data_IF_114900401473
#
_entry.id   IF_114900401473
#
_cell.length_a   1.000
_cell.length_b   1.000
_cell.length_c   1.000
_cell.angle_alpha   90.00
_cell.angle_beta   90.00
_cell.angle_gamma   90.00
#
_symmetry.space_group_name_H-M   'P 1'
#
loop_
_entity.id
_entity.type
_entity.pdbx_description
1 polymer ?
#
# COMPACT_ATOMS: atom_id res chain seq x y z
N UNK A 1 6.14 -2.49 14.41
CA UNK A 1 5.30 -1.98 14.96
C UNK A 1 4.58 -1.99 16.59
N UNK A 2 3.98 -1.42 17.56
CA UNK A 2 3.82 -1.35 18.28
C UNK A 2 2.49 -2.45 18.54
N UNK A 3 2.80 -3.65 18.98
CA UNK A 3 1.86 -4.53 19.14
C UNK A 3 0.41 -3.39 19.23
N UNK A 4 -0.70 -3.95 18.99
CA UNK A 4 -2.19 -3.87 19.39
C UNK A 4 -1.90 -3.25 21.27
N UNK A 5 -1.20 -4.34 22.03
CA UNK A 5 -0.76 -4.37 23.17
C UNK A 5 0.09 -3.10 23.22
N UNK A 6 0.99 -2.39 22.53
CA UNK A 6 1.79 -1.80 22.57
C UNK A 6 0.99 -0.20 22.62
N UNK A 7 0.35 0.09 21.43
CA UNK A 7 -0.76 0.92 21.39
C UNK A 7 -1.78 0.94 22.40
N UNK A 8 -1.94 -0.16 22.90
CA UNK A 8 -2.90 0.01 23.93
C UNK A 8 -2.51 0.56 25.56
N UNK A 9 -1.33 -0.15 26.04
CA UNK A 9 -0.58 0.53 26.75
C UNK A 9 -0.37 1.82 27.24
N UNK A 10 -0.09 2.16 25.58
CA UNK A 10 0.66 4.05 25.15
C UNK A 10 -1.16 4.50 25.89
N UNK A 11 -2.09 3.94 24.96
CA UNK A 11 -3.38 4.82 24.88
C UNK A 11 -3.57 4.99 26.37
N UNK A 12 -3.50 4.05 27.14
CA UNK A 12 -4.29 3.43 28.52
C UNK A 12 -3.35 4.90 29.45
N UNK A 13 -2.12 4.98 29.28
CA UNK A 13 -1.26 5.67 30.08
C UNK A 13 -1.59 7.03 29.65
N UNK A 14 -1.98 7.83 27.97
CA UNK A 14 -2.91 8.54 27.87
C UNK A 14 -3.86 8.90 28.54
N UNK A 15 -4.70 8.41 28.14
CA UNK A 15 -5.99 8.25 29.26
C UNK A 15 -6.14 8.29 30.55
N UNK A 16 -5.09 7.71 31.51
CA UNK A 16 -5.37 7.66 32.55
C UNK A 16 -4.65 8.86 33.16
N UNK A 17 -3.96 9.94 32.16
CA UNK A 17 -3.04 10.78 32.84
C UNK A 17 -4.06 12.16 32.18
N UNK A 18 -5.04 12.05 31.15
CA UNK A 18 -6.34 12.89 30.42
C UNK A 18 -7.30 12.87 31.53
N UNK A 19 -7.65 11.57 31.94
CA UNK A 19 -8.65 12.07 32.84
C UNK A 19 -8.36 11.55 34.74
N UNK A 20 -7.34 11.76 35.26
CA UNK A 20 -6.83 11.59 36.50
C UNK A 20 -7.48 11.97 37.04
N UNK A 21 -8.48 12.76 37.09
CA UNK A 21 -9.56 13.46 37.82
C UNK A 21 -11.03 12.25 38.72
N UNK A 22 -10.99 11.47 37.53
CA UNK A 22 -11.74 10.31 37.86
C UNK A 22 -11.20 9.60 39.13
N UNK A 23 -10.37 8.92 39.03
CA UNK A 23 -9.69 7.99 40.22
C UNK A 23 -9.67 8.83 41.85
N UNK A 24 -9.11 10.49 41.47
CA UNK A 24 -8.92 11.04 42.70
C UNK A 24 -10.68 11.33 43.31
N UNK A 25 -11.53 11.92 42.56
CA UNK A 25 -13.40 12.09 42.72
C UNK A 25 -13.62 10.82 43.32
N UNK A 26 -13.25 9.54 42.78
CA UNK A 26 -13.52 8.08 43.28
C UNK A 26 -12.79 8.03 44.80
N UNK A 27 -11.66 8.07 44.82
CA UNK A 27 -10.59 8.27 46.40
C UNK A 27 -11.57 8.83 47.40
N UNK A 28 -11.25 10.39 47.31
CA UNK A 28 -12.27 11.62 47.70
C UNK A 28 -13.55 10.67 47.87
N UNK A 29 -14.73 10.45 47.49
CA UNK A 29 -15.82 9.85 47.67
C UNK A 29 -15.84 9.34 48.61
N UNK A 30 -14.94 7.79 48.16
CA UNK A 30 -14.58 6.77 49.10
C UNK A 30 -14.22 7.31 50.84
N UNK A 31 -13.52 8.12 50.62
CA UNK A 31 -13.33 8.61 52.24
C UNK A 31 -14.47 9.52 52.81
N UNK A 32 -15.52 9.98 52.06
CA UNK A 32 -16.40 11.06 52.66
C UNK A 32 -17.63 10.04 52.75
N UNK A 33 -17.65 8.93 52.09
CA UNK A 33 -18.65 7.70 52.75
C UNK A 33 -17.82 7.06 53.74
N UNK A 34 -17.26 6.71 53.92
CA UNK A 34 -16.58 6.08 55.18
C UNK A 34 -16.47 6.68 56.63
N UNK A 35 -16.47 8.31 56.15
CA UNK A 35 -16.56 8.54 58.05
C UNK A 35 -17.71 9.00 58.68
N UNK A 36 -18.29 8.24 59.75
CA UNK A 36 -19.62 8.19 59.97
C UNK A 36 -20.14 9.75 60.64
N UNK A 37 -19.49 10.73 60.59
CA UNK A 37 -19.85 12.11 61.41
C UNK A 37 -20.34 12.88 60.52
N UNK A 38 -20.72 12.81 59.67
CA UNK A 38 -21.06 13.94 58.54
C UNK A 38 -22.46 13.66 58.13
N UNK A 39 -23.85 14.51 58.78
CA UNK A 39 -24.97 14.06 58.31
C UNK A 39 -25.17 14.43 56.29
N UNK A 40 -24.51 14.83 55.59
CA UNK A 40 -24.69 15.33 54.07
C UNK A 40 -23.83 14.70 53.36
N UNK A 41 -24.17 13.20 53.28
CA UNK A 41 -23.68 12.26 52.45
C UNK A 41 -23.42 12.76 50.63
N UNK A 42 -24.41 13.62 50.40
CA UNK A 42 -25.04 13.82 48.91
C UNK A 42 -23.59 14.25 48.30
N UNK A 43 -22.46 14.72 48.43
CA UNK A 43 -21.21 15.50 48.32
C UNK A 43 -20.44 14.30 48.10
N UNK A 44 -20.25 13.11 48.50
CA UNK A 44 -19.04 12.15 48.77
C UNK A 44 -19.89 11.43 47.60
N UNK A 45 -20.70 11.06 47.87
CA UNK A 45 -21.83 10.09 46.94
C UNK A 45 -21.60 10.45 45.41
N UNK A 46 -21.84 12.15 45.24
CA UNK A 46 -21.36 12.52 43.71
C UNK A 46 -20.43 12.47 43.15
N UNK A 47 -19.56 12.45 44.16
CA UNK A 47 -17.93 12.45 44.03
C UNK A 47 -17.60 10.87 43.45
N UNK A 48 -17.92 9.91 44.23
CA UNK A 48 -17.75 8.58 44.47
C UNK A 48 -18.51 8.02 43.00
N UNK A 49 -19.61 8.29 42.19
CA UNK A 49 -20.07 8.43 41.23
C UNK A 49 -19.41 8.77 39.86
N UNK A 50 -18.92 9.99 39.93
CA UNK A 50 -18.45 10.70 38.72
C UNK A 50 -16.77 10.03 39.31
N UNK A 51 -16.47 9.96 40.34
CA UNK A 51 -15.36 9.48 40.12
C UNK A 51 -14.68 7.71 39.47
N UNK A 52 -15.91 6.79 40.04
CA UNK A 52 -16.17 5.61 38.91
C UNK A 52 -16.79 5.67 37.95
N UNK A 53 -17.21 6.55 36.97
CA UNK A 53 -17.59 7.21 35.76
C UNK A 53 -15.78 7.51 34.83
N UNK A 54 -15.70 8.26 35.66
CA UNK A 54 -14.01 8.79 35.19
C UNK A 54 -13.05 7.65 34.88
N UNK A 55 -13.08 6.69 35.93
CA UNK A 55 -12.27 5.74 36.32
C UNK A 55 -12.61 4.60 35.04
N UNK A 56 -13.78 4.25 35.25
CA UNK A 56 -13.93 3.63 33.64
C UNK A 56 -13.94 4.12 32.56
N UNK A 57 -14.15 5.06 32.23
CA UNK A 57 -13.71 5.89 31.52
C UNK A 57 -12.43 5.61 30.65
N UNK A 58 -11.48 5.42 31.63
CA UNK A 58 -9.82 5.26 31.05
C UNK A 58 -9.67 3.97 30.24
N UNK A 59 -10.10 2.69 30.63
CA UNK A 59 -9.61 1.51 29.49
C UNK A 59 -10.70 1.85 28.08
N UNK A 60 -12.44 2.43 28.65
CA UNK A 60 -13.05 2.57 27.49
C UNK A 60 -12.25 3.44 26.13
N UNK A 61 -11.24 4.96 26.54
CA UNK A 61 -10.73 5.46 25.97
C UNK A 61 -9.71 5.01 25.33
N UNK A 62 -8.56 3.94 26.16
CA UNK A 62 -7.81 3.63 25.35
C UNK A 62 -7.93 1.99 24.63
N UNK A 63 -8.87 1.65 24.73
CA UNK A 63 -9.46 0.77 24.15
C UNK A 63 -9.82 1.09 22.60
N UNK A 64 -10.75 2.21 22.75
CA UNK A 64 -11.42 3.04 21.64
C UNK A 64 -10.20 3.82 20.63
N UNK A 65 -9.47 4.06 21.22
CA UNK A 65 -8.28 5.02 20.55
C UNK A 65 -7.70 3.59 20.08
N UNK A 66 -6.88 2.70 20.42
CA UNK A 66 -6.22 1.54 20.13
C UNK A 66 -7.09 0.87 18.94
N UNK A 67 -8.40 0.99 19.02
CA UNK A 67 -9.56 0.42 17.94
C UNK A 67 -9.27 1.36 16.45
N UNK A 68 -9.09 2.58 17.04
CA UNK A 68 -9.36 3.41 15.95
C UNK A 68 -7.70 3.43 15.48
N UNK A 69 -6.97 3.26 16.05
CA UNK A 69 -5.47 3.21 15.26
C UNK A 69 -5.33 2.09 14.78
N UNK A 70 -6.15 0.45 15.29
CA UNK A 70 -6.20 -0.37 14.31
C UNK A 70 -7.83 -0.85 13.81
N UNK A 71 -7.48 -0.61 12.61
CA UNK A 71 -9.02 -0.47 11.65
C UNK A 71 -8.95 -1.85 10.92
N UNK A 72 -9.26 -3.19 11.74
CA UNK A 72 -9.36 -4.12 10.93
C UNK A 72 -10.93 -3.74 10.11
N UNK A 73 -10.99 -4.66 8.40
CA UNK A 73 -12.03 -4.81 7.79
C UNK A 73 -12.82 -5.48 9.06
N UNK A 74 -14.36 -5.37 9.01
CA UNK A 74 -15.06 -5.95 9.00
C UNK A 74 -16.48 -5.84 8.03
N UNK A 75 -17.63 -6.52 8.65
CA UNK A 75 -19.10 -7.25 8.17
C UNK A 75 -19.63 -5.51 7.72
N UNK A 76 -19.14 -4.53 8.53
CA UNK A 76 -19.74 -3.34 8.27
C UNK A 76 -19.16 -2.72 7.33
N UNK A 77 -17.80 -3.09 6.78
CA UNK A 77 -16.83 -2.08 5.71
C UNK A 77 -17.23 -2.63 4.13
N UNK A 78 -18.18 -4.04 4.02
CA UNK A 78 -18.39 -4.92 2.60
C UNK A 78 -19.08 -3.91 1.98
N UNK A 79 -18.72 -3.79 0.69
CA UNK A 79 -20.07 -3.33 -0.35
C UNK A 79 -21.06 -4.77 -0.88
N UNK A 80 -22.01 -4.06 -0.72
CA UNK A 80 -23.02 -5.28 -0.62
C UNK A 80 -23.48 -4.67 -2.46
N UNK A 81 -23.67 -3.72 -2.47
CA UNK A 81 -24.32 -3.43 -3.78
C UNK A 81 -23.20 -2.70 -5.18
N UNK A 82 -21.79 -3.13 -4.93
CA UNK A 82 -20.54 -2.71 -5.66
C UNK A 82 -20.73 -2.79 -7.29
N UNK A 83 -20.72 -2.60 -8.21
CA UNK A 83 -20.41 -2.71 -9.65
C UNK A 83 -19.45 -4.11 -9.27
N UNK A 84 -19.94 -5.29 -10.05
CA UNK A 84 -18.52 -6.61 -10.24
C UNK A 84 -17.44 -5.80 -11.11
N UNK A 85 -16.31 -5.18 -10.19
CA UNK A 85 -14.97 -5.18 -11.22
C UNK A 85 -14.51 -6.14 -11.31
N UNK A 86 -13.43 -6.47 -12.58
CA UNK A 86 -12.99 -7.38 -12.50
C UNK A 86 -11.63 -7.61 -11.97
N UNK A 87 -11.31 -8.80 -11.57
CA UNK A 87 -10.18 -9.12 -10.69
C UNK A 87 -8.74 -8.52 -10.87
N UNK A 88 -8.20 -8.04 -12.09
CA UNK A 88 -7.23 -7.43 -12.65
C UNK A 88 -7.80 -5.68 -12.71
N UNK A 89 -8.28 -5.61 -12.72
CA UNK A 89 -9.09 -3.89 -12.36
C UNK A 89 -8.23 -3.21 -10.84
N UNK A 90 -7.59 -1.79 -11.15
CA UNK A 90 -6.91 -1.41 -9.95
C UNK A 90 -7.69 0.74 -10.37
N UNK A 91 -8.28 1.25 -9.65
CA UNK A 91 -8.56 2.60 -9.90
C UNK A 91 -7.10 3.18 -8.92
N UNK A 92 -6.21 4.06 -9.10
CA UNK A 92 -5.16 5.11 -8.72
C UNK A 92 -5.62 6.60 -8.25
N UNK A 93 -6.14 6.92 -7.57
CA UNK A 93 -6.56 8.58 -7.44
C UNK A 93 -4.87 9.23 -7.11
N UNK A 94 -4.48 9.30 -7.78
CA UNK A 94 -3.12 10.15 -7.75
C UNK A 94 -3.46 11.63 -7.52
N UNK A 95 -2.26 12.68 -6.85
CA UNK A 95 -2.66 13.95 -6.45
C UNK A 95 -2.84 14.80 -8.00
N UNK A 96 -3.86 16.13 -7.65
CA UNK A 96 -3.44 16.65 -9.07
C UNK A 96 -2.23 16.90 -9.23
N UNK A 97 -1.81 17.03 -10.02
CA UNK A 97 -0.66 17.88 -10.33
C UNK A 97 -0.94 19.68 -10.55
N UNK A 98 0.09 20.35 -9.70
CA UNK A 98 0.06 21.92 -9.71
C UNK A 98 0.76 22.52 -10.47
N UNK A 99 0.69 21.82 -11.48
CA UNK A 99 1.44 22.37 -12.97
C UNK A 99 0.57 23.31 -13.97
N UNK A 100 0.85 24.53 -13.52
CA UNK A 100 -0.15 25.22 -14.65
C UNK A 100 0.77 24.87 -15.81
N UNK A 101 0.43 24.08 -17.11
CA UNK A 101 0.32 23.58 -18.33
C UNK A 101 0.37 24.45 -19.28
N UNK A 102 0.86 25.84 -19.40
CA UNK A 102 0.67 26.67 -20.85
C UNK A 102 1.91 26.18 -21.32
N UNK A 103 3.11 26.23 -21.01
CA UNK A 103 4.32 26.40 -21.77
C UNK A 103 5.26 25.09 -22.30
N UNK A 104 4.81 23.93 -21.05
CA UNK A 104 6.21 22.78 -21.25
C UNK A 104 5.23 21.93 -22.11
N UNK A 105 6.19 20.70 -22.50
CA UNK A 105 6.25 19.96 -23.01
C UNK A 105 6.36 18.21 -22.31
N UNK A 106 5.67 17.43 -22.21
CA UNK A 106 6.10 16.06 -21.55
C UNK A 106 6.49 14.78 -22.74
N UNK A 107 7.83 14.50 -21.64
CA UNK A 107 9.04 14.04 -22.33
C UNK A 107 9.47 12.65 -21.24
N UNK A 108 9.49 11.73 -22.06
CA UNK A 108 9.91 10.31 -20.61
C UNK A 108 11.08 11.31 -20.31
N UNK A 109 10.86 10.40 -18.84
CA UNK A 109 12.31 10.77 -18.29
C UNK A 109 12.65 8.90 -17.56
N UNK A 110 13.97 8.32 -17.88
CA UNK A 110 14.16 7.59 -16.82
C UNK A 110 14.61 7.66 -15.94
N UNK A 111 14.64 6.99 -14.14
CA UNK A 111 15.58 7.34 -13.11
C UNK A 111 16.90 6.30 -13.22
N UNK A 112 17.66 7.14 -13.28
CA UNK A 112 19.76 6.43 -13.23
C UNK A 112 19.44 6.49 -11.41
N UNK A 113 19.41 7.51 -11.06
CA UNK A 113 19.37 7.35 -9.37
C UNK A 113 18.44 7.51 -8.55
N UNK A 114 17.73 7.21 -7.55
CA UNK A 114 17.12 7.60 -6.40
C UNK A 114 17.71 6.98 -4.94
N UNK A 115 18.52 8.31 -4.78
CA UNK A 115 18.46 8.34 -2.89
C UNK A 115 17.74 8.71 -2.17
N UNK A 116 16.99 8.48 -0.92
CA UNK A 116 16.42 9.14 -0.19
C UNK A 116 17.25 10.03 0.66
N UNK A 117 16.34 11.26 1.01
CA UNK A 117 17.21 12.03 1.45
C UNK A 117 16.50 12.66 3.16
N UNK A 118 15.32 12.54 3.21
CA UNK A 118 14.36 12.33 4.01
C UNK A 118 13.16 12.48 4.26
N UNK A 119 11.97 12.19 5.44
CA UNK A 119 11.14 11.64 5.28
C UNK A 119 10.31 12.79 6.41
N UNK A 120 10.19 13.77 7.07
CA UNK A 120 9.55 14.98 7.95
C UNK A 120 10.88 15.65 8.44
N UNK A 121 10.85 16.42 8.94
CA UNK A 121 11.49 17.74 9.78
C UNK A 121 11.50 16.69 10.91
N UNK A 122 11.64 17.41 11.96
CA UNK A 122 11.38 16.67 13.40
C UNK A 122 10.43 16.62 13.78
N UNK A 123 9.72 16.36 13.45
CA UNK A 123 8.17 15.93 13.53
C UNK A 123 7.42 14.86 14.23
N UNK A 124 7.38 14.64 15.50
CA UNK A 124 6.51 13.27 15.90
C UNK A 124 4.90 13.80 15.53
N UNK A 125 4.72 12.82 14.57
CA UNK A 125 3.38 13.19 13.84
C UNK A 125 2.47 11.96 14.63
N UNK A 126 1.99 12.76 15.48
CA UNK A 126 0.51 11.50 15.91
C UNK A 126 -1.09 11.61 15.16
N UNK A 127 -1.01 11.77 14.12
CA UNK A 127 -2.08 12.57 13.11
C UNK A 127 -1.82 13.95 12.78
N UNK A 128 -1.72 14.42 11.67
CA UNK A 128 -2.50 15.24 11.04
C UNK A 128 -3.61 15.41 9.74
N UNK A 129 -4.70 15.84 9.99
CA UNK A 129 -5.57 16.16 8.46
C UNK A 129 -5.40 17.42 8.07
N UNK A 130 -5.30 17.78 6.72
CA UNK A 130 -5.30 18.84 5.87
C UNK A 130 -6.60 19.19 5.68
N UNK A 131 -7.33 20.20 5.25
CA UNK A 131 -8.64 20.23 4.57
C UNK A 131 -8.35 20.98 2.85
N UNK A 132 -9.20 20.14 2.18
CA UNK A 132 -9.13 20.70 1.06
C UNK A 132 -8.65 18.94 -0.11
N UNK A 133 -8.89 18.54 -1.04
CA UNK A 133 -8.52 17.69 -2.21
C UNK A 133 -7.27 17.70 -2.18
N UNK A 134 -6.40 18.87 -1.79
CA UNK A 134 -4.19 18.93 -1.61
C UNK A 134 -3.62 17.73 -1.05
N UNK A 135 -2.64 17.39 -2.00
CA UNK A 135 -1.69 16.92 -1.97
C UNK A 135 -0.92 17.51 -0.58
N UNK A 136 -0.78 16.87 0.60
CA UNK A 136 0.31 18.34 1.65
C UNK A 136 1.47 18.07 0.98
N UNK A 137 2.29 20.03 1.00
CA UNK A 137 3.61 19.64 0.58
C UNK A 137 4.17 19.70 1.87
N UNK A 138 4.23 19.08 2.95
CA UNK A 138 5.11 19.00 4.31
C UNK A 138 5.34 17.63 4.37
N UNK A 139 4.39 16.53 4.22
CA UNK A 139 4.40 15.12 4.09
C UNK A 139 4.87 14.11 3.29
N UNK A 140 5.96 14.58 2.83
CA UNK A 140 6.77 13.75 1.61
C UNK A 140 8.09 13.60 2.13
N UNK A 141 8.11 12.17 1.05
CA UNK A 141 9.82 11.89 0.85
C UNK A 141 10.14 13.12 -0.16
N UNK A 142 11.61 13.60 0.34
CA UNK A 142 12.48 14.00 -0.30
C UNK A 142 13.47 12.92 -1.19
N UNK A 143 13.16 13.32 -2.20
CA UNK A 143 14.13 11.79 -2.60
C UNK A 143 14.75 12.85 -3.61
N UNK A 144 16.18 12.63 -3.96
CA UNK A 144 17.31 13.14 -5.21
C UNK A 144 17.55 12.23 -6.07
N UNK A 145 16.84 12.74 -7.19
CA UNK A 145 16.87 12.00 -8.43
C UNK A 145 17.93 12.65 -9.66
N UNK A 146 18.09 11.49 -10.04
CA UNK A 146 18.95 11.48 -11.47
C UNK A 146 18.12 11.01 -12.34
N UNK A 147 17.98 11.46 -13.11
CA UNK A 147 17.51 11.38 -14.58
C UNK A 147 17.79 11.89 -15.52
N UNK A 148 17.67 11.28 -16.72
CA UNK A 148 17.65 11.13 -18.25
C UNK A 148 16.29 11.50 -18.83
N UNK A 149 16.34 12.63 -19.49
CA UNK A 149 15.00 12.92 -20.11
C UNK A 149 15.45 12.72 -21.70
N UNK A 150 14.10 12.49 -22.52
CA UNK A 150 13.99 12.27 -23.80
C UNK A 150 13.03 13.01 -24.32
N UNK A 151 13.55 14.20 -24.65
CA UNK A 151 12.41 15.13 -25.49
C UNK A 151 12.64 14.18 -26.74
N UNK A 152 11.67 15.33 -27.42
CA UNK A 152 11.75 14.73 -29.27
C UNK A 152 12.09 15.22 -30.01
N UNK A 153 12.51 16.48 -29.92
CA UNK A 153 13.15 17.71 -30.58
C UNK A 153 14.60 17.49 -30.46
N UNK A 154 15.01 17.19 -29.18
CA UNK A 154 16.39 17.22 -28.97
C UNK A 154 16.96 16.11 -28.53
N UNK A 155 18.71 15.85 -28.54
CA UNK A 155 18.96 15.23 -27.83
C UNK A 155 18.97 15.19 -26.48
N UNK A 156 18.83 13.51 -25.32
CA UNK A 156 18.30 13.06 -24.17
C UNK A 156 19.46 13.95 -23.36
N UNK A 157 19.41 14.37 -22.34
CA UNK A 157 20.25 15.25 -21.32
C UNK A 157 19.70 14.69 -19.78
N UNK A 158 20.89 14.49 -18.86
CA UNK A 158 20.61 14.36 -17.51
C UNK A 158 20.59 15.79 -16.99
N UNK A 159 19.83 15.13 -15.88
CA UNK A 159 19.12 16.32 -15.01
C UNK A 159 18.87 15.50 -13.47
N UNK A 160 19.77 16.54 -12.56
CA UNK A 160 19.85 15.91 -10.88
C UNK A 160 19.38 17.08 -9.69
N UNK A 161 18.61 16.70 -8.97
CA UNK A 161 17.60 17.64 -8.11
C UNK A 161 16.84 16.79 -7.36
N UNK A 162 16.64 17.23 -6.05
CA UNK A 162 15.82 16.63 -5.06
C UNK A 162 14.24 17.11 -5.06
N UNK A 163 13.60 16.39 -5.01
CA UNK A 163 11.75 16.65 -5.14
C UNK A 163 11.13 15.38 -4.27
N UNK A 164 10.22 16.27 -3.74
CA UNK A 164 9.03 15.53 -2.92
C UNK A 164 7.91 14.75 -4.01
N UNK A 165 8.39 13.54 -3.41
CA UNK A 165 7.56 12.68 -3.91
C UNK A 165 6.04 11.90 -3.42
N UNK A 166 4.78 12.09 -4.12
CA UNK A 166 3.67 11.92 -3.75
C UNK A 166 3.41 10.53 -3.22
N UNK A 167 3.29 10.10 -2.10
CA UNK A 167 3.38 8.88 -1.73
C UNK A 167 2.44 7.76 -2.55
N UNK A 168 1.39 7.98 -3.23
CA UNK A 168 0.82 7.18 -4.30
C UNK A 168 1.56 7.26 -5.38
N UNK A 169 2.42 7.78 -5.88
CA UNK A 169 3.30 8.29 -7.32
C UNK A 169 4.43 7.46 -6.38
N UNK A 170 5.01 7.01 -5.74
CA UNK A 170 6.41 6.21 -5.02
C UNK A 170 6.78 5.21 -5.96
N UNK A 171 5.77 4.59 -6.47
CA UNK A 171 6.37 3.26 -7.29
C UNK A 171 6.65 3.91 -8.50
N UNK A 172 6.37 5.44 -9.38
CA UNK A 172 7.23 5.74 -9.75
C UNK A 172 8.60 5.68 -10.24
N UNK A 173 8.80 5.86 -9.12
CA UNK A 173 10.31 6.07 -8.67
C UNK A 173 11.34 4.97 -9.28
N UNK A 174 10.34 4.42 -8.53
CA UNK A 174 10.81 2.67 -8.09
C UNK A 174 10.54 2.08 -9.52
N UNK A 175 9.56 2.42 -10.37
CA UNK A 175 9.27 1.40 -11.41
C UNK A 175 10.18 2.08 -12.70
N UNK A 176 11.04 3.32 -11.73
CA UNK A 176 12.15 3.70 -13.08
C UNK A 176 11.66 4.89 -14.33
N UNK A 177 10.24 5.01 -14.44
CA UNK A 177 9.79 5.44 -15.26
C UNK A 177 9.09 6.71 -15.04
N UNK A 178 9.44 8.24 -15.38
CA UNK A 178 9.06 9.47 -14.94
C UNK A 178 8.34 10.23 -16.46
N UNK A 179 6.66 11.21 -16.04
CA UNK A 179 6.38 11.83 -17.50
C UNK A 179 7.81 13.23 -16.30
N UNK A 180 8.32 13.67 -17.56
CA UNK A 180 9.23 15.18 -16.80
C UNK A 180 8.55 16.00 -17.97
N UNK A 181 7.89 17.42 -17.02
CA UNK A 181 8.05 18.58 -18.16
C UNK A 181 8.64 19.72 -18.43
N UNK A 182 9.37 19.91 -19.50
CA UNK A 182 10.36 20.25 -19.91
C UNK A 182 9.69 22.10 -20.66
N UNK A 183 10.41 23.20 -20.33
CA UNK A 183 10.06 24.24 -20.88
C UNK A 183 11.17 24.55 -21.99
N UNK A 184 10.59 24.58 -23.29
CA UNK A 184 11.71 25.29 -24.14
C UNK A 184 12.54 26.39 -23.91
N UNK A 185 12.01 27.25 -23.35
CA UNK A 185 13.03 28.29 -23.04
C UNK A 185 14.10 28.14 -21.93
N UNK A 186 13.76 27.09 -21.18
CA UNK A 186 15.06 26.95 -19.93
C UNK A 186 14.76 25.22 -19.82
N UNK A 187 15.74 24.76 -20.47
CA UNK A 187 15.41 22.69 -20.48
C UNK A 187 16.14 23.19 -19.07
N UNK A 188 16.81 23.70 -18.24
CA UNK A 188 17.43 22.94 -16.79
C UNK A 188 16.14 23.37 -15.81
N UNK A 189 15.20 23.57 -16.11
CA UNK A 189 13.59 23.91 -15.31
C UNK A 189 12.79 22.45 -15.41
N UNK A 190 13.63 20.95 -14.91
CA UNK A 190 12.50 20.28 -15.26
C UNK A 190 11.68 20.39 -13.44
N UNK A 191 10.03 19.84 -14.56
CA UNK A 191 9.43 19.72 -13.47
C UNK A 191 9.11 17.94 -13.92
N UNK A 192 8.41 17.21 -12.94
CA UNK A 192 7.92 16.21 -12.71
C UNK A 192 6.34 15.69 -12.66
N UNK A 193 5.72 15.23 -13.32
CA UNK A 193 3.77 14.90 -13.19
C UNK A 193 4.11 13.24 -12.61
N UNK A 194 3.97 13.51 -11.37
CA UNK A 194 3.75 12.95 -10.44
C UNK A 194 2.29 11.60 -11.21
N UNK A 195 1.36 12.27 -11.09
CA UNK A 195 0.19 11.10 -12.07
C UNK A 195 0.09 11.01 -13.27
N UNK A 196 0.84 11.28 -14.10
CA UNK A 196 1.55 10.51 -15.46
C UNK A 196 2.58 9.80 -15.35
N UNK A 197 3.59 10.40 -14.19
CA UNK A 197 4.07 9.26 -14.01
C UNK A 197 3.98 7.89 -13.69
N UNK A 198 3.08 7.80 -12.45
CA UNK A 198 1.98 6.59 -11.78
C UNK A 198 1.67 5.75 -13.07
N UNK A 199 1.34 6.88 -14.26
CA UNK A 199 0.24 5.55 -15.35
C UNK A 199 2.00 5.04 -15.89
N UNK A 200 2.65 6.09 -16.43
CA UNK A 200 4.10 5.23 -17.04
C UNK A 200 4.39 4.09 -16.26
N UNK A 201 4.21 4.55 -14.97
CA UNK A 201 5.01 3.17 -14.27
C UNK A 201 4.03 1.84 -14.35
N UNK A 202 2.92 1.98 -14.81
CA UNK A 202 1.90 0.80 -14.56
C UNK A 202 1.64 0.56 -13.21
N UNK A 203 1.70 1.47 -12.33
CA UNK A 203 1.24 1.67 -11.02
C UNK A 203 -0.72 1.56 -11.03
N UNK A 204 -0.27 2.62 -12.00
CA UNK A 204 -2.05 3.33 -12.73
C UNK A 204 -1.86 1.97 -14.03
N UNK A 205 -2.80 1.22 -14.09
CA UNK A 205 -3.47 0.33 -15.51
C UNK A 205 -4.09 1.58 -16.16
N UNK A 206 -3.53 1.77 -17.49
CA UNK A 206 -4.41 2.24 -18.79
C UNK A 206 -5.00 1.01 -20.07
N UNK A 207 -6.14 1.15 -20.18
CA UNK A 207 -6.80 0.19 -20.72
C UNK A 207 -7.24 1.24 -22.11
N UNK A 208 -7.49 0.72 -23.26
CA UNK A 208 -8.50 1.38 -23.94
C UNK A 208 -9.64 0.75 -24.65
N UNK A 209 -10.85 0.83 -24.73
CA UNK A 209 -11.46 0.07 -25.33
C UNK A 209 -11.88 1.21 -26.95
N UNK A 210 -11.56 0.25 -27.87
CA UNK A 210 -11.45 1.03 -29.08
C UNK A 210 -12.42 1.32 -29.77
N UNK A 211 -12.82 1.80 -31.11
CA UNK A 211 -14.41 1.95 -31.56
C UNK A 211 -14.82 0.61 -32.49
N UNK A 212 -14.15 -0.61 -32.40
CA UNK A 212 -14.66 -1.72 -32.45
C UNK A 212 -15.09 -2.66 -31.44
N UNK A 213 -14.92 -1.89 -30.46
CA UNK A 213 -15.22 -2.08 -29.03
C UNK A 213 -14.26 -3.37 -28.27
N UNK A 214 -12.70 -3.56 -28.87
CA UNK A 214 -11.89 -4.07 -28.38
C UNK A 214 -10.78 -3.79 -27.31
N UNK A 215 -10.93 -4.48 -26.49
CA UNK A 215 -10.37 -3.91 -25.40
C UNK A 215 -9.02 -3.92 -25.58
N UNK A 216 -8.09 -3.27 -25.18
CA UNK A 216 -6.35 -3.31 -24.73
C UNK A 216 -6.07 -2.92 -23.94
N UNK A 217 -4.85 -3.34 -23.29
CA UNK A 217 -3.83 -2.77 -22.43
C UNK A 217 -2.68 -2.06 -22.70
N UNK A 218 -3.07 -0.95 -22.25
CA UNK A 218 -1.28 -0.01 -22.67
C UNK A 218 -0.55 -0.16 -21.10
N UNK A 219 -0.86 -0.74 -20.22
CA UNK A 219 -0.25 -1.02 -18.95
C UNK A 219 1.48 -1.53 -19.39
N UNK A 220 2.97 -1.00 -18.66
CA UNK A 220 3.85 -1.11 -18.82
C UNK A 220 4.59 -0.87 -20.65
N UNK A 221 3.49 -0.44 -21.23
CA UNK A 221 3.83 0.01 -22.77
C UNK A 221 4.13 1.49 -22.76
N UNK A 222 5.59 2.00 -22.23
CA UNK A 222 5.75 3.23 -21.93
C UNK A 222 5.71 4.30 -23.05
N UNK A 223 6.17 4.06 -24.37
CA UNK A 223 5.88 4.41 -25.89
C UNK A 223 4.39 4.71 -26.19
N UNK A 224 3.65 4.03 -26.04
CA UNK A 224 2.23 4.24 -26.24
C UNK A 224 1.77 4.97 -25.42
N UNK A 225 1.78 4.73 -23.78
CA UNK A 225 1.57 5.55 -22.83
C UNK A 225 1.64 7.17 -22.89
N UNK A 226 2.75 7.14 -23.38
CA UNK A 226 3.42 8.60 -23.68
C UNK A 226 2.58 9.40 -24.55
N UNK A 227 2.33 8.49 -25.93
CA UNK A 227 1.66 8.81 -27.21
C UNK A 227 -0.04 9.76 -26.43
N UNK A 228 -0.39 8.26 -25.49
CA UNK A 228 -1.53 8.87 -24.81
C UNK A 228 -1.86 10.10 -24.44
N UNK A 229 -0.61 10.12 -23.35
CA UNK A 229 -0.15 10.92 -22.31
C UNK A 229 -0.69 12.67 -23.57
N UNK A 230 -0.07 12.92 -24.23
CA UNK A 230 0.09 13.71 -25.28
C UNK A 230 -1.15 13.81 -25.87
N UNK A 231 -1.82 13.25 -26.28
CA UNK A 231 -3.34 13.10 -27.17
C UNK A 231 -4.03 13.64 -26.41
N UNK A 232 -4.28 12.97 -24.52
CA UNK A 232 -4.84 14.06 -23.84
C UNK A 232 -5.03 15.09 -23.48
N UNK A 233 -3.26 15.53 -23.16
CA UNK A 233 -3.11 16.90 -22.93
C UNK A 233 -3.59 17.69 -24.23
N UNK A 234 -4.11 17.54 -25.47
CA UNK A 234 -4.06 18.32 -26.37
C UNK A 234 -6.01 19.09 -26.10
N UNK A 235 -6.64 17.88 -25.51
CA UNK A 235 -7.85 18.70 -25.08
C UNK A 235 -7.90 18.75 -23.59
N UNK A 236 -6.93 19.18 -23.09
CA UNK A 236 -7.18 19.14 -21.36
C UNK A 236 -7.25 17.92 -20.27
N UNK A 237 -6.71 16.47 -20.91
CA UNK A 237 -7.10 15.59 -20.36
C UNK A 237 -8.42 14.73 -20.77
N UNK A 238 -8.32 13.32 -20.65
CA UNK A 238 -8.98 12.76 -20.67
C UNK A 238 -9.62 11.46 -19.49
N UNK A 239 -10.67 11.26 -18.92
CA UNK A 239 -11.54 11.42 -17.96
C UNK A 239 -11.09 9.51 -18.30
N UNK A 240 -10.71 8.78 -17.49
CA UNK A 240 -10.73 7.49 -17.18
C UNK A 240 -11.68 7.10 -16.58
N UNK A 241 -12.60 5.81 -16.44
CA UNK A 241 -13.58 5.00 -15.87
C UNK A 241 -12.52 3.96 -15.08
N UNK A 242 -12.32 4.23 -13.75
CA UNK A 242 -11.48 3.42 -13.07
C UNK A 242 -9.40 3.31 -13.92
N UNK A 243 -9.79 2.95 -14.79
CA UNK A 243 -8.67 2.36 -15.42
C UNK A 243 -8.50 2.26 -16.83
N UNK A 244 -9.77 2.48 -17.20
CA UNK A 244 -10.54 2.41 -18.82
C UNK A 244 -10.43 3.29 -19.54
N UNK A 245 -10.55 3.54 -20.38
CA UNK A 245 -10.79 4.76 -21.63
C UNK A 245 -11.35 4.61 -22.81
N UNK A 246 -12.87 4.72 -22.55
CA UNK A 246 -13.99 4.13 -23.76
C UNK A 246 -13.11 5.15 -24.94
N UNK A 247 -13.02 5.01 -26.39
CA UNK A 247 -13.13 5.77 -26.97
C UNK A 247 -14.39 6.04 -27.88
N UNK A 248 -15.64 5.20 -27.90
CA UNK A 248 -16.99 5.78 -28.49
C UNK A 248 -17.38 6.74 -27.56
N UNK A 249 -17.14 7.20 -26.31
CA UNK A 249 -17.40 8.52 -25.78
C UNK A 249 -16.57 9.62 -25.88
N UNK A 250 -15.77 10.23 -26.34
CA UNK A 250 -14.76 10.67 -26.50
C UNK A 250 -14.89 11.09 -27.86
N UNK A 251 -14.45 13.09 -28.26
CA UNK A 251 -14.53 13.44 -29.61
C UNK A 251 -13.86 13.18 -30.96
N UNK A 252 -14.80 13.19 -31.68
CA UNK A 252 -14.28 11.78 -33.33
C UNK A 252 -12.45 12.28 -33.55
N UNK A 253 -12.05 13.48 -33.62
CA UNK A 253 -10.56 13.17 -33.91
C UNK A 253 -9.55 12.84 -32.83
N UNK A 254 -10.35 12.71 -31.47
CA UNK A 254 -9.02 11.96 -30.28
C UNK A 254 -9.42 11.20 -30.61
N UNK A 255 -10.70 10.43 -30.40
CA UNK A 255 -10.55 8.63 -30.97
C UNK A 255 -10.18 7.96 -31.45
N UNK A 256 -10.00 8.99 -33.13
CA UNK A 256 -9.32 8.53 -33.93
C UNK A 256 -7.21 8.14 -33.63
N UNK A 257 -7.04 9.38 -33.17
CA UNK A 257 -5.83 9.47 -32.50
C UNK A 257 -5.58 8.10 -31.70
N UNK A 258 -6.56 7.87 -30.73
CA UNK A 258 -6.20 7.09 -29.64
C UNK A 258 -6.58 5.62 -30.47
N UNK A 259 -7.10 5.56 -31.09
CA UNK A 259 -7.58 4.52 -31.85
C UNK A 259 -6.36 3.64 -32.90
N UNK A 260 -5.37 4.83 -33.26
CA UNK A 260 -4.12 3.98 -33.95
C UNK A 260 -3.16 3.77 -33.06
N UNK A 261 -3.35 4.09 -31.81
CA UNK A 261 -2.52 3.39 -30.71
C UNK A 261 -3.07 1.78 -30.27
N UNK A 262 -4.92 1.75 -30.42
CA UNK A 262 -4.92 0.13 -30.10
C UNK A 262 -4.96 -0.61 -31.40
N UNK A 263 -4.60 -0.28 -32.45
CA UNK A 263 -4.32 -0.90 -33.66
C UNK A 263 -2.38 -1.39 -33.85
N UNK A 264 -2.11 -0.73 -33.16
CA UNK A 264 -0.37 -0.97 -32.43
C UNK A 264 -0.59 -1.64 -31.18
N UNK A 265 -1.28 -2.09 -30.70
CA UNK A 265 -1.29 -3.25 -29.95
C UNK A 265 -1.55 -4.64 -30.14
N UNK A 266 -0.42 -5.31 -31.40
CA UNK A 266 -0.52 -6.26 -31.85
C UNK A 266 0.55 -7.24 -31.43
N UNK A 267 1.73 -7.02 -31.09
CA UNK A 267 2.83 -7.78 -30.40
C UNK A 267 3.62 -7.40 -29.29
N UNK A 268 3.19 -9.07 -28.62
CA UNK A 268 3.64 -8.02 -27.15
C UNK A 268 5.16 -7.88 -26.69
N UNK A 269 5.18 -6.37 -26.74
CA UNK A 269 6.24 -6.04 -26.81
C UNK A 269 7.54 -6.53 -25.18
N UNK A 270 8.23 -6.67 -25.65
CA UNK A 270 8.98 -7.25 -24.72
C UNK A 270 9.62 -6.78 -23.86
N UNK A 271 8.95 -7.03 -22.73
CA UNK A 271 9.32 -5.88 -21.64
C UNK A 271 10.82 -5.74 -21.59
N UNK A 272 11.38 -4.46 -21.56
CA UNK A 272 12.56 -4.37 -21.14
C UNK A 272 13.01 -4.68 -20.13
N UNK A 273 13.34 -5.91 -19.74
CA UNK A 273 13.71 -6.15 -17.86
C UNK A 273 14.77 -4.55 -17.87
N UNK A 274 14.26 -4.29 -16.70
CA UNK A 274 15.29 -2.76 -16.28
C UNK A 274 16.62 -3.51 -16.23
N UNK A 275 17.27 -2.71 -16.86
CA UNK A 275 18.64 -3.20 -16.46
C UNK A 275 19.94 -3.22 -15.29
N UNK A 276 19.60 -4.10 -15.11
CA UNK A 276 20.50 -4.33 -13.43
C UNK A 276 21.89 -3.24 -13.74
N UNK A 277 21.85 -2.40 -12.70
CA UNK A 277 23.25 -1.55 -12.70
C UNK A 277 24.36 -2.59 -12.69
N UNK A 278 25.41 -2.24 -13.03
CA UNK A 278 26.65 -3.02 -13.31
C UNK A 278 27.26 -3.71 -12.03
N UNK A 279 26.72 -2.93 -10.73
CA UNK A 279 27.06 -3.33 -9.21
C UNK A 279 26.40 -4.20 -8.58
N UNK A 280 25.40 -4.90 -9.52
CA UNK A 280 24.16 -5.82 -9.03
C UNK A 280 23.48 -5.64 -7.56
N UNK A 281 23.62 -4.53 -7.09
CA UNK A 281 22.71 -3.71 -5.57
C UNK A 281 21.41 -3.26 -6.50
N UNK A 282 20.37 -3.43 -5.75
CA UNK A 282 19.27 -2.84 -5.67
C UNK A 282 19.09 -0.97 -5.60
N UNK A 283 18.80 -0.42 -6.11
CA UNK A 283 18.50 1.09 -6.01
C UNK A 283 17.44 1.31 -5.44
N UNK A 284 17.14 1.47 -4.02
CA UNK A 284 15.61 0.95 -3.91
C UNK A 284 15.34 1.56 -2.76
N UNK A 285 15.00 3.26 -3.01
CA UNK A 285 14.41 4.21 -1.88
C UNK A 285 13.32 3.37 -1.35
N UNK A 286 12.69 2.59 -1.42
CA UNK A 286 11.48 1.35 -0.55
C UNK A 286 13.10 0.85 1.00
N UNK A 287 14.21 0.65 0.53
CA UNK A 287 14.98 0.12 1.75
C UNK A 287 14.74 1.78 2.84
N UNK A 288 14.90 2.76 2.54
CA UNK A 288 15.24 3.85 3.30
C UNK A 288 13.58 4.48 3.90
N UNK A 289 12.50 4.00 3.53
CA UNK A 289 10.89 4.21 3.44
C UNK A 289 10.87 3.90 4.57
N UNK A 290 9.90 4.44 5.31
CA UNK A 290 9.24 4.03 6.25
C UNK A 290 8.10 3.07 5.91
N UNK A 291 7.54 1.87 7.03
CA UNK A 291 7.18 0.98 7.03
C UNK A 291 8.14 -0.37 7.40
N UNK A 292 7.22 -1.55 7.49
CA UNK A 292 7.54 -2.85 8.05
C UNK A 292 8.34 -3.73 6.96
N UNK A 293 9.85 -4.20 7.25
CA UNK A 293 10.34 -5.07 6.88
C UNK A 293 9.49 -6.35 6.28
N UNK A 294 9.29 -6.83 5.13
CA UNK A 294 9.09 -8.04 4.71
C UNK A 294 9.71 -9.24 5.38
N UNK A 295 8.54 -9.96 6.10
CA UNK A 295 8.96 -11.60 6.58
C UNK A 295 7.93 -12.29 6.50
N UNK A 296 8.38 -13.56 6.29
CA UNK A 296 7.19 -14.60 7.18
C UNK A 296 6.52 -14.38 8.01
N UNK A 297 6.84 -13.85 8.85
CA UNK A 297 6.11 -13.15 9.99
C UNK A 297 5.82 -13.86 11.57
N UNK A 298 5.46 -13.41 12.37
CA UNK A 298 4.67 -13.95 13.82
C UNK A 298 3.85 -14.53 13.35
N UNK A 299 3.71 -15.64 14.16
CA UNK A 299 2.18 -16.55 14.42
C UNK A 299 1.56 -16.19 15.83
N UNK A 300 0.82 -15.47 15.95
CA UNK A 300 -0.09 -15.38 16.95
C UNK A 300 -0.47 -16.92 17.47
N UNK A 301 -0.06 -17.77 18.58
CA UNK A 301 -0.17 -19.24 18.69
C UNK A 301 -2.18 -19.14 19.08
N UNK A 302 -1.91 -18.29 19.80
CA UNK A 302 -3.34 -18.36 20.23
C UNK A 302 -4.59 -18.38 18.95
N UNK A 303 -4.24 -17.13 18.32
CA UNK A 303 -5.28 -16.51 17.25
C UNK A 303 -5.39 -18.16 16.08
N UNK A 304 -4.04 -18.64 15.61
CA UNK A 304 -3.79 -19.60 14.96
C UNK A 304 -4.90 -21.16 15.25
N UNK A 305 -4.64 -21.42 17.10
CA UNK A 305 -5.34 -22.28 17.86
C UNK A 305 -6.69 -22.18 17.45
N UNK A 306 -7.41 -20.69 17.69
CA UNK A 306 -8.99 -20.97 17.65
C UNK A 306 -9.22 -20.76 16.15
N UNK A 307 -8.50 -21.38 15.00
CA UNK A 307 -8.89 -20.98 13.67
C UNK A 307 -8.56 -19.98 13.02
N UNK A 308 -7.69 -19.07 13.30
CA UNK A 308 -7.58 -17.51 12.61
C UNK A 308 -6.84 -18.40 11.53
N UNK A 309 -6.72 -17.82 10.46
CA UNK A 309 -6.29 -18.27 8.80
C UNK A 309 -5.94 -16.76 8.33
N UNK A 310 -4.51 -17.61 7.10
CA UNK A 310 -3.90 -15.96 6.10
C UNK A 310 -4.84 -15.85 4.91
N UNK A 311 -5.58 -14.84 4.65
CA UNK A 311 -6.00 -15.19 3.15
C UNK A 311 -5.28 -13.76 2.02
N UNK A 312 -5.25 -13.80 0.88
CA UNK A 312 -5.14 -13.07 -0.15
C UNK A 312 -6.13 -11.96 0.10
N UNK A 313 -5.52 -10.59 0.08
CA UNK A 313 -6.79 -9.44 -0.16
C UNK A 313 -5.95 -8.59 -1.84
N UNK A 314 -6.46 -7.89 -1.71
CA UNK A 314 -5.87 -6.83 -3.14
C UNK A 314 -6.95 -5.64 -3.15
N UNK A 315 -5.67 -4.62 -3.11
CA UNK A 315 -6.07 -3.45 -3.35
C UNK A 315 -7.12 -3.07 -5.04
N UNK A 316 -8.24 -2.55 -5.09
CA UNK A 316 -8.97 -2.52 -6.75
C UNK A 316 -9.31 -0.84 -6.24
N UNK A 317 -9.09 0.02 -5.64
CA UNK A 317 -9.07 1.58 -5.44
C UNK A 317 -8.22 1.82 -4.48
N UNK A 318 -7.30 2.83 -4.84
CA UNK A 318 -6.84 3.50 -3.65
C UNK A 318 -6.52 5.13 -4.01
N UNK A 319 -7.02 6.03 -2.72
CA UNK A 319 -6.94 7.26 -3.05
C UNK A 319 -6.55 7.98 -1.67
N UNK A 320 -5.89 9.09 -1.96
CA UNK A 320 -5.05 9.62 -1.12
C UNK A 320 -6.31 10.65 -0.18
N UNK A 321 -6.07 10.75 1.26
CA UNK A 321 -6.88 11.29 2.25
C UNK A 321 -5.77 12.34 2.76
N UNK A 322 -6.61 13.32 3.35
CA UNK A 322 -5.86 14.17 4.35
C UNK A 322 -4.94 13.92 5.10
N UNK A 323 -5.02 12.92 5.83
CA UNK A 323 -4.50 12.23 6.59
C UNK A 323 -3.21 11.37 6.70
N UNK A 324 -2.43 11.72 7.60
CA UNK A 324 -1.38 10.75 7.79
C UNK A 324 -0.99 10.10 9.06
N UNK A 325 0.06 9.20 9.16
CA UNK A 325 0.74 8.86 10.63
C UNK A 325 2.13 8.21 10.13
N UNK A 326 2.90 8.12 11.26
CA UNK A 326 4.16 7.62 10.90
C UNK A 326 4.87 7.18 9.84
N UNK A 327 3.97 5.77 10.14
CA UNK A 327 4.32 5.05 9.16
C UNK A 327 3.52 5.06 7.46
N UNK A 328 2.91 5.82 7.37
CA UNK A 328 2.45 6.36 5.68
C UNK A 328 1.02 7.03 5.67
N UNK A 329 0.90 7.48 4.70
CA UNK A 329 -0.69 8.14 4.44
C UNK A 329 -1.56 7.16 4.90
N UNK A 330 -2.93 7.61 5.30
CA UNK A 330 -3.76 6.70 5.53
C UNK A 330 -4.65 7.44 4.01
N UNK A 331 -5.48 6.11 3.52
CA UNK A 331 -5.96 6.36 2.04
C UNK A 331 -7.19 5.34 2.19
N UNK A 332 -8.03 6.41 1.60
CA UNK A 332 -9.34 5.35 1.47
C UNK A 332 -8.83 4.17 0.57
N UNK A 333 -9.42 2.87 0.72
CA UNK A 333 -9.63 2.09 -0.03
C UNK A 333 -10.50 1.37 -0.17
N UNK A 334 -10.54 0.33 -1.60
CA UNK A 334 -11.58 -0.65 -1.72
C UNK A 334 -10.45 -1.83 -1.82
N UNK A 335 -10.68 -2.96 -1.03
CA UNK A 335 -10.28 -4.12 -0.91
C UNK A 335 -10.91 -5.29 -1.39
N UNK A 336 -10.50 -6.10 -2.26
CA UNK A 336 -11.03 -7.30 -2.75
C UNK A 336 -10.42 -8.30 -1.54
N UNK A 337 -11.28 -9.02 -1.14
CA UNK A 337 -10.48 -10.54 -0.22
C UNK A 337 -11.14 -11.58 -0.65
N UNK A 338 -10.43 -12.34 -0.65
CA UNK A 338 -10.28 -14.03 -0.49
C UNK A 338 -10.74 -14.63 0.29
N UNK A 339 -11.62 -15.51 0.55
CA UNK A 339 -11.66 -16.37 1.94
C UNK A 339 -11.14 -17.99 2.01
N UNK A 340 -10.88 -18.02 2.46
CA UNK A 340 -9.67 -19.55 2.65
C UNK A 340 -10.41 -20.79 2.58
N UNK A 341 -12.08 -21.12 2.78
CA UNK A 341 -12.46 -21.92 2.44
C UNK A 341 -13.64 -21.74 1.45
N UNK A 342 -13.12 -21.29 0.15
CA UNK A 342 -14.38 -21.62 -1.18
C UNK A 342 -15.04 -20.44 -1.04
N UNK A 343 -15.52 -19.33 0.56
CA UNK A 343 -16.42 -18.32 0.59
C UNK A 343 -16.11 -17.60 -1.07
N UNK A 344 -16.93 -16.90 -1.40
CA UNK A 344 -16.82 -16.13 -2.67
C UNK A 344 -16.18 -14.81 -2.45
N UNK A 345 -15.50 -13.90 -3.28
CA UNK A 345 -14.47 -13.26 -2.82
C UNK A 345 -15.77 -11.51 -2.59
N UNK A 346 -15.46 -11.13 -1.44
CA UNK A 346 -16.39 -9.60 -1.34
C UNK A 346 -14.96 -8.72 -1.66
N UNK A 347 -15.90 -7.53 -1.47
CA UNK A 347 -15.18 -6.09 -1.96
C UNK A 347 -15.48 -5.56 -0.53
N UNK A 348 -14.67 -4.62 0.14
CA UNK A 348 -14.73 -4.00 1.35
C UNK A 348 -13.95 -2.54 1.19
N UNK A 349 -14.70 -1.74 1.72
CA UNK A 349 -14.29 -0.21 1.84
C UNK A 349 -13.72 0.35 2.65
N UNK A 350 -12.33 0.55 2.91
CA UNK A 350 -11.71 1.12 4.57
C UNK A 350 -10.76 2.10 4.43
N UNK A 351 -10.87 2.43 5.32
CA UNK A 351 -9.26 3.84 5.66
C UNK A 351 -8.09 2.88 6.32
N UNK A 352 -7.38 2.79 5.32
CA UNK A 352 -5.80 2.24 5.66
C UNK A 352 -4.44 3.29 6.03
N UNK A 353 -3.96 3.16 6.67
CA UNK A 353 -2.50 3.29 6.67
C UNK A 353 -1.98 2.59 5.88
N UNK A 354 -1.26 2.93 4.86
CA UNK A 354 -0.71 1.82 3.57
C UNK A 354 1.38 2.38 4.08
N UNK A 355 1.79 1.60 4.28
CA UNK A 355 3.40 1.94 4.40
C UNK A 355 4.17 2.49 2.74
N UNK A 356 4.57 3.35 3.36
CA UNK A 356 5.52 3.76 2.28
C UNK A 356 6.28 2.85 1.16
N UNK A 357 7.32 2.04 2.18
CA UNK A 357 7.82 1.01 1.26
C UNK A 357 6.59 0.06 0.42
N UNK A 358 5.60 0.09 0.78
CA UNK A 358 4.59 -0.99 -0.06
C UNK A 358 4.20 -0.24 -1.13
N UNK A 359 3.88 1.19 -0.86
CA UNK A 359 3.49 2.11 -2.07
C UNK A 359 4.83 2.10 -3.08
N UNK A 360 5.77 2.21 -2.85
CA UNK A 360 7.16 2.54 -3.67
C UNK A 360 7.16 1.14 -4.56
N UNK A 361 6.12 0.20 -3.96
CA UNK A 361 5.99 -1.10 -5.02
C UNK A 361 4.76 -1.75 -5.92
N UNK A 362 3.86 -0.42 -5.77
CA UNK A 362 2.57 -1.05 -6.42
C UNK A 362 2.52 -1.07 -8.07
N UNK A 363 3.66 -0.62 -8.62
CA UNK A 363 3.84 -0.92 -9.84
C UNK A 363 4.02 -2.40 -10.37
N UNK A 364 4.67 -3.36 -9.27
CA UNK A 364 4.75 -4.88 -8.97
C UNK A 364 3.60 -5.18 -8.62
N UNK A 365 2.69 -5.01 -7.78
CA UNK A 365 1.67 -5.67 -7.05
C UNK A 365 0.66 -5.24 -6.69
N UNK A 366 -0.38 -5.44 -6.06
CA UNK A 366 -1.63 -4.90 -5.51
C UNK A 366 -2.15 -5.78 -4.85
N UNK A 367 -1.55 -7.11 -4.40
CA UNK A 367 -2.03 -7.81 -3.62
C UNK A 367 -1.37 -7.95 -2.46
N UNK A 368 -2.20 -7.88 -1.24
CA UNK A 368 -1.66 -8.08 -0.09
C UNK A 368 -2.25 -9.28 0.98
N UNK A 369 -1.83 -9.30 2.43
CA UNK A 369 -1.82 -10.86 2.75
C UNK A 369 -2.37 -10.45 3.86
N UNK A 370 -3.85 -10.56 4.31
CA UNK A 370 -4.83 -10.54 5.43
C UNK A 370 -4.74 -11.77 6.59
N UNK A 371 -4.65 -11.18 7.63
CA UNK A 371 -5.11 -12.17 9.33
C UNK A 371 -6.58 -12.33 9.20
N UNK A 372 -7.58 -13.26 8.75
CA UNK A 372 -8.92 -13.91 9.56
C UNK A 372 -8.79 -13.63 10.56
N UNK A 373 -9.74 -13.46 11.39
CA UNK A 373 -10.19 -13.62 12.65
C UNK A 373 -11.16 -14.97 12.72
N UNK A 374 -10.87 -16.04 13.96
CA UNK A 374 -11.49 -17.41 14.00
C UNK A 374 -12.78 -17.11 13.92
N UNK A 375 -13.49 -15.93 14.00
CA UNK A 375 -15.45 -15.78 13.42
C UNK A 375 -15.27 -15.54 12.33
N UNK A 376 -14.21 -15.31 11.60
CA UNK A 376 -14.11 -14.71 10.24
C UNK A 376 -15.26 -13.58 9.82
N UNK A 377 -15.29 -12.60 10.67
CA UNK A 377 -16.13 -11.21 10.44
C UNK A 377 -15.12 -10.26 11.02
N UNK A 378 -13.40 -10.08 10.71
CA UNK A 378 -12.60 -9.55 11.16
C UNK A 378 -11.30 -10.08 10.18
N UNK A 379 -10.83 -8.83 9.57
CA UNK A 379 -9.46 -9.15 8.37
C UNK A 379 -8.70 -7.70 8.92
N UNK A 380 -7.30 -8.36 8.96
CA UNK A 380 -6.38 -7.49 9.20
C UNK A 380 -5.31 -7.59 8.34
N UNK A 381 -4.78 -6.46 7.73
CA UNK A 381 -3.75 -6.49 6.72
C UNK A 381 -2.57 -6.66 7.61
N UNK A 382 -2.05 -7.69 7.03
CA UNK A 382 -0.42 -8.53 7.63
C UNK A 382 0.74 -7.76 6.71
N UNK A 383 1.23 -6.43 6.89
CA UNK A 383 1.55 -5.90 6.27
C UNK A 383 3.68 -6.39 6.06
N UNK A 384 3.84 -6.73 7.51
CA UNK A 384 5.33 -7.96 7.51
C UNK A 384 5.09 -8.71 5.99
N UNK A 385 4.48 -9.60 5.92
CA UNK A 385 3.89 -10.33 4.97
C UNK A 385 3.27 -9.84 3.77
N UNK A 386 2.98 -8.88 3.46
CA UNK A 386 2.45 -7.98 2.43
C UNK A 386 3.80 -7.36 1.69
N UNK A 387 4.67 -7.22 2.27
CA UNK A 387 6.09 -6.32 2.20
C UNK A 387 6.86 -7.63 1.39
N UNK A 388 6.99 -8.93 2.37
CA UNK A 388 7.36 -9.90 1.68
C UNK A 388 6.99 -10.51 0.24
N UNK A 389 5.66 -10.02 0.31
CA UNK A 389 5.33 -10.86 -0.90
C UNK A 389 5.16 -9.87 -2.43
N UNK A 390 5.15 -8.19 -1.58
CA UNK A 390 5.31 -7.28 -2.78
C UNK A 390 7.29 -7.55 -3.11
N UNK A 391 7.89 -8.10 -2.43
CA UNK A 391 9.13 -7.93 -2.98
C UNK A 391 10.38 -6.76 -2.37
N UNK A 392 9.69 -5.98 -0.98
CA UNK A 392 10.75 -5.06 -0.35
C UNK A 392 11.76 -5.73 -0.07
N UNK A 393 11.71 -6.50 0.78
CA UNK A 393 12.79 -7.63 1.39
C UNK A 393 12.72 -8.92 0.48
N UNK A 394 14.13 -9.36 0.27
CA UNK A 394 14.29 -10.97 -0.32
C UNK A 394 13.39 -12.02 0.31
N UNK A 395 12.91 -12.82 -0.63
CA UNK A 395 11.88 -13.66 -0.04
C UNK A 395 12.52 -15.26 -0.09
N UNK A 396 13.47 -15.96 1.19
CA UNK A 396 14.66 -16.42 0.41
C UNK A 396 14.01 -17.88 1.16
N UNK A 397 13.92 -19.20 0.58
CA UNK A 397 13.84 -20.27 1.34
C UNK A 397 14.77 -21.24 1.40
N UNK A 398 15.32 -21.76 1.87
CA UNK A 398 16.69 -22.77 2.44
C UNK A 398 16.16 -24.10 2.28
N UNK A 399 15.96 -24.98 1.29
CA UNK A 399 15.71 -26.08 1.16
C UNK A 399 16.51 -27.24 2.79
N UNK A 400 16.64 -28.71 2.53
CA UNK A 400 16.90 -29.25 3.93
C UNK A 400 18.34 -29.70 3.00
N UNK A 401 18.43 -30.42 1.82
CA UNK A 401 19.71 -30.08 1.38
C UNK A 401 20.44 -29.04 0.62
N UNK A 402 20.34 -27.48 1.39
CA UNK A 402 21.35 -26.69 1.24
C UNK A 402 20.30 -25.64 -0.21
N UNK A 403 19.56 -26.24 -0.49
CA UNK A 403 19.56 -25.09 -2.31
C UNK A 403 18.42 -24.29 -1.70
N UNK A 404 19.11 -22.97 -2.33
CA UNK A 404 18.18 -21.42 -2.12
C UNK A 404 16.96 -21.85 -3.05
N UNK A 405 15.80 -21.02 -2.58
CA UNK A 405 14.73 -20.85 -3.65
C UNK A 405 14.43 -19.34 -3.27
N UNK A 406 14.94 -18.52 -4.07
CA UNK A 406 14.12 -16.73 -4.31
C UNK A 406 12.76 -16.63 -4.69
N UNK A 407 11.78 -16.62 -3.80
CA UNK A 407 10.28 -16.25 -3.88
C UNK A 407 10.17 -14.21 -4.10
N UNK A 408 10.97 -13.80 -4.11
CA UNK A 408 10.82 -12.69 -4.15
C UNK A 408 9.68 -12.14 -5.32
N UNK A 409 8.84 -10.85 -4.75
CA UNK A 409 7.83 -11.25 -5.68
C UNK A 409 6.73 -12.24 -5.95
N UNK A 410 6.78 -12.94 -5.60
CA UNK A 410 6.04 -14.72 -5.85
C UNK A 410 4.58 -14.48 -4.89
N UNK A 411 3.73 -13.76 -4.80
CA UNK A 411 2.69 -13.97 -3.65
C UNK A 411 1.99 -15.93 -3.48
N UNK A 412 1.95 -16.21 -4.58
CA UNK A 412 1.29 -17.50 -4.43
C UNK A 412 2.12 -18.63 -4.14
N UNK A 413 3.35 -19.00 -4.10
CA UNK A 413 4.10 -20.09 -3.62
C UNK A 413 4.34 -19.35 -1.97
N UNK A 414 4.24 -18.21 -2.04
CA UNK A 414 5.05 -17.50 -0.48
C UNK A 414 3.35 -17.74 0.77
N UNK A 415 1.99 -17.37 0.37
CA UNK A 415 1.13 -17.21 0.42
C UNK A 415 0.91 -18.69 0.96
N UNK A 416 1.02 -19.89 0.39
CA UNK A 416 0.68 -21.14 0.47
C UNK A 416 1.71 -21.53 1.55
N UNK A 417 2.97 -21.31 1.65
CA UNK A 417 4.14 -21.42 2.83
C UNK A 417 3.80 -20.90 4.26
N UNK A 418 3.12 -19.25 3.86
CA UNK A 418 2.80 -18.82 5.31
C UNK A 418 1.47 -19.54 5.92
N UNK A 419 0.48 -20.23 5.03
CA UNK A 419 -0.46 -20.75 5.34
C UNK A 419 -0.13 -22.20 6.42
N UNK A 420 0.94 -22.54 5.93
CA UNK A 420 1.25 -24.31 6.40
C UNK A 420 1.84 -23.60 7.98
N UNK A 421 3.30 -22.16 7.76
CA UNK A 421 3.49 -22.11 8.98
C UNK A 421 2.35 -21.43 9.63
N UNK A 422 1.21 -20.97 9.80
CA UNK A 422 0.27 -20.56 10.46
C UNK A 422 -0.25 -21.61 11.03
N UNK A 423 -0.70 -22.93 10.11
CA UNK A 423 -1.40 -23.87 10.56
C UNK A 423 -0.64 -25.25 11.88
N UNK A 424 0.87 -24.58 11.54
CA UNK A 424 1.64 -25.28 12.51
C UNK A 424 2.34 -25.14 13.22
N UNK A 425 1.76 -23.33 13.51
CA UNK A 425 2.04 -22.42 14.34
C UNK A 425 3.50 -22.17 14.68
N UNK A 426 4.06 -22.13 13.73
CA UNK A 426 5.80 -21.93 13.74
C UNK A 426 5.88 -19.92 13.01
N UNK A 427 6.50 -19.39 14.06
CA UNK A 427 6.47 -17.96 13.66
C UNK A 427 8.40 -18.38 13.03
N UNK A 428 8.11 -17.41 11.85
CA UNK A 428 9.44 -17.02 11.54
C UNK A 428 9.67 -15.40 11.33
N UNK A 429 10.14 -14.44 12.23
CA UNK A 429 10.03 -13.02 12.21
C UNK A 429 11.24 -12.52 11.14
N UNK A 430 11.98 -13.65 10.36
CA UNK A 430 12.97 -13.09 9.24
C UNK A 430 12.04 -13.17 8.17
N UNK A 431 13.03 -12.60 7.00
CA UNK A 431 12.72 -12.58 5.19
C UNK A 431 13.32 -14.03 4.70
N UNK A 432 14.41 -14.83 5.52
CA UNK A 432 14.87 -16.44 5.30
C UNK A 432 13.77 -17.23 6.30
N UNK A 433 13.45 -18.23 4.95
CA UNK A 433 12.65 -19.64 5.88
C UNK A 433 13.93 -21.19 5.77
N UNK A 434 14.18 -21.18 7.00
CA UNK A 434 16.13 -21.98 6.65
C UNK A 434 15.03 -23.55 7.33
N UNK A 435 14.70 -24.43 6.59
CA UNK A 435 14.14 -25.59 6.72
C UNK A 435 15.48 -26.61 7.17
N UNK A 436 16.36 -26.64 7.29
CA UNK A 436 17.47 -27.16 8.12
C UNK A 436 17.28 -26.96 9.50
N UNK A 437 16.75 -25.92 9.75
CA UNK A 437 16.29 -25.68 11.25
C UNK A 437 15.86 -26.55 12.24
N UNK A 438 15.69 -27.19 12.95
CA UNK A 438 15.35 -28.16 13.71
C UNK A 438 13.77 -27.50 14.49
N UNK A 439 13.55 -26.30 14.68
CA UNK A 439 12.04 -25.67 14.89
C UNK A 439 11.23 -25.86 12.76
N UNK A 440 11.65 -25.75 12.28
CA UNK A 440 10.99 -25.88 11.00
C UNK A 440 10.77 -27.58 10.31
N UNK A 441 11.78 -28.36 11.21
CA UNK A 441 11.57 -30.25 10.83
C UNK A 441 9.97 -30.63 10.50
N UNK A 442 8.86 -30.12 11.15
CA UNK A 442 7.35 -30.42 11.20
C UNK A 442 6.79 -30.12 9.78
N UNK A 443 7.56 -29.08 9.14
CA UNK A 443 6.68 -28.22 7.91
C UNK A 443 7.81 -28.67 6.89
N UNK A 444 9.14 -28.60 7.11
CA UNK A 444 9.72 -28.72 6.13
C UNK A 444 9.35 -29.83 4.82
N UNK A 445 8.61 -31.10 4.88
CA UNK A 445 8.17 -31.82 3.28
C UNK A 445 6.90 -30.91 2.96
N UNK A 446 6.22 -30.43 3.94
CA UNK A 446 5.06 -29.89 3.20
C UNK A 446 5.45 -28.30 2.57
N UNK A 447 6.34 -27.49 3.00
CA UNK A 447 6.94 -26.61 2.38
C UNK A 447 7.46 -26.90 1.18
N UNK A 448 8.17 -28.31 0.89
CA UNK A 448 9.00 -28.47 -0.38
C UNK A 448 8.20 -28.80 -1.50
N UNK A 449 6.92 -29.88 -1.17
CA UNK A 449 5.99 -30.03 -2.11
C UNK A 449 4.68 -28.66 -2.47
N UNK A 450 4.50 -27.72 -1.24
CA UNK A 450 4.09 -26.50 -2.10
C UNK A 450 5.00 -25.73 -3.00
N UNK A 451 6.77 -25.52 -2.81
CA UNK A 451 7.28 -24.86 -3.61
C UNK A 451 7.54 -25.61 -5.23
N UNK A 452 7.37 -27.12 -4.95
CA UNK A 452 7.36 -28.08 -6.31
C UNK A 452 5.99 -27.56 -6.82
N UNK A 453 4.95 -27.82 -5.91
CA UNK A 453 4.06 -27.55 -6.76
C UNK A 453 2.85 -26.08 -7.55
N UNK A 454 3.48 -24.97 -6.72
CA UNK A 454 3.92 -23.73 -7.64
C UNK A 454 4.77 -23.13 -8.39
N UNK A 455 5.72 -24.13 -8.19
CA UNK A 455 6.94 -23.77 -9.32
C UNK A 455 6.27 -24.17 -10.79
N UNK A 456 5.93 -25.29 -10.75
CA UNK A 456 5.16 -25.80 -11.54
C UNK A 456 4.36 -25.08 -12.31
N UNK A 457 3.23 -24.84 -11.75
CA UNK A 457 2.37 -24.28 -12.53
C UNK A 457 3.06 -22.84 -12.76
N UNK A 458 3.67 -22.07 -12.46
CA UNK A 458 4.51 -20.88 -13.17
C UNK A 458 4.92 -21.14 -14.21
N UNK A 459 5.85 -22.63 -14.47
CA UNK A 459 6.43 -22.87 -15.62
C UNK A 459 5.11 -23.21 -17.08
N UNK A 460 3.75 -23.79 -16.37
CA UNK A 460 2.85 -24.30 -17.25
C UNK A 460 1.95 -22.58 -17.64
N UNK A 461 2.36 -21.84 -17.08
CA UNK A 461 1.65 -20.64 -16.67
C UNK A 461 1.87 -19.37 -17.69
N UNK A 462 3.15 -20.12 -18.32
CA UNK A 462 3.63 -18.73 -19.70
C UNK A 462 2.86 -19.23 -20.57
N UNK A 463 1.46 -19.78 -21.04
CA UNK A 463 0.86 -20.00 -21.89
C UNK A 463 0.10 -18.62 -21.76
N UNK A 464 -0.57 -17.97 -23.03
CA UNK A 464 -0.89 -17.15 -23.03
C UNK A 464 -2.18 -16.84 -22.41
N UNK A 465 -2.22 -15.56 -21.32
CA UNK A 465 -3.50 -15.28 -20.43
C UNK A 465 -3.92 -13.70 -20.88
#
# INVERSE_FOLDING_TARGET
MQSFAGTFARNLVVAAVCTVAGPILLVLGAFGVADPGESDRRIPLVFLLVGLAGTLAIPVLALSGARADYRAVTRRDRLDDAPVRPDDSFALWAPRADVPTPQGRFTAADVLEAAFVRYGGDWEATYQSYGGDLDPDEVKPLIRLRLRIHPDDSAPFEWTGERRVPSLCLSAVTAGRLVAVVESTRPAEVRIDWPRSALLAGARPCRLIGLDGRRVDLTGRPDLLVEQIRIAGTVGGIRMDVDTIDLRNLAPPVATRLQGLVERVGEPAERPALQPTPDGRPRWVVDDLPGEAGAFGDVDRRWARHGGQLTRARFLELRGTTTYQYHGPVLETVLRIWPVEGGEPFDARKKLTVPMNYLALLHRTKDLVALVSPDRRRYEIDWNRSNLAAGVTPALVIAPDGREFDLTGRLDPLLAIMRLLVAHQVSVPDNVLDLRARRHEAVAAQVMEALRTNLDRGATGAGPR
#
